data_IF_491375075662
#
_entry.id   IF_491375075662
#
_cell.length_a   1.000
_cell.length_b   1.000
_cell.length_c   1.000
_cell.angle_alpha   90.00
_cell.angle_beta   90.00
_cell.angle_gamma   90.00
#
_symmetry.space_group_name_H-M   'P 1'
#
loop_
_entity.id
_entity.type
_entity.pdbx_description
1 polymer ?
#
# COMPACT_ATOMS: atom_id res chain seq x y z
N UNK A 1 -0.69 10.75 1.98
CA UNK A 1 -1.14 9.60 1.89
C UNK A 1 -0.18 8.83 1.38
N UNK A 2 0.00 7.50 1.89
CA UNK A 2 0.42 6.53 1.44
C UNK A 2 -0.26 5.70 0.30
N UNK A 3 0.06 5.60 -1.13
CA UNK A 3 -0.33 4.47 -1.87
C UNK A 3 0.42 3.61 -2.59
N UNK A 4 0.16 2.55 -1.97
CA UNK A 4 0.95 1.21 -2.16
C UNK A 4 0.26 -0.16 -3.09
N UNK A 5 0.89 -1.52 -3.04
CA UNK A 5 0.01 -2.30 -3.82
C UNK A 5 -0.05 -2.21 -4.77
N UNK A 6 -0.98 -3.22 -5.50
CA UNK A 6 -1.41 -3.27 -7.07
C UNK A 6 -1.56 -2.28 -7.99
N UNK A 7 -2.10 -0.94 -7.05
CA UNK A 7 -2.98 -0.09 -7.36
C UNK A 7 -2.17 1.37 -7.77
N UNK A 8 -0.66 1.07 -6.71
CA UNK A 8 -0.05 2.02 -7.53
C UNK A 8 0.82 2.15 -8.86
N UNK A 9 0.76 0.90 -9.09
CA UNK A 9 1.24 1.20 -10.52
C UNK A 9 0.72 1.72 -11.62
N UNK A 10 -0.66 1.63 -11.41
CA UNK A 10 -2.04 2.88 -12.50
C UNK A 10 -1.37 4.05 -12.14
N UNK A 11 -0.76 4.46 -10.83
CA UNK A 11 -0.22 5.91 -10.45
C UNK A 11 1.30 6.14 -11.01
N UNK A 12 1.55 5.12 -10.96
CA UNK A 12 3.34 5.14 -11.70
C UNK A 12 3.17 5.58 -13.42
N UNK A 13 2.61 4.64 -13.35
CA UNK A 13 2.43 4.54 -15.29
C UNK A 13 1.94 5.87 -15.49
N UNK A 14 0.88 6.58 -14.71
CA UNK A 14 0.52 7.90 -15.33
C UNK A 14 1.31 8.90 -15.07
N UNK A 15 1.50 8.90 -14.06
CA UNK A 15 2.17 9.80 -13.56
C UNK A 15 3.67 9.90 -14.01
N UNK A 16 4.32 9.15 -13.82
CA UNK A 16 5.76 9.01 -13.95
C UNK A 16 6.32 8.43 -15.51
N UNK A 17 5.23 7.89 -16.27
CA UNK A 17 5.64 6.68 -17.21
C UNK A 17 6.42 5.70 -17.10
N UNK A 18 6.12 4.76 -15.87
CA UNK A 18 6.48 3.99 -15.48
C UNK A 18 6.24 2.64 -16.23
N UNK A 19 7.34 2.10 -16.51
CA UNK A 19 7.20 0.60 -17.30
C UNK A 19 6.72 -0.36 -16.02
N UNK A 20 5.51 -0.73 -16.00
CA UNK A 20 4.94 -1.58 -15.31
C UNK A 20 5.05 -3.35 -15.55
N UNK A 21 5.48 -3.51 -16.65
CA UNK A 21 5.38 -5.32 -17.19
C UNK A 21 3.98 -5.77 -17.33
N UNK A 22 3.81 -6.60 -16.40
CA UNK A 22 2.89 -7.44 -16.29
C UNK A 22 1.48 -6.80 -14.74
N UNK A 23 2.17 -5.88 -14.35
CA UNK A 23 1.71 -5.68 -13.18
C UNK A 23 0.41 -5.66 -12.99
N UNK A 24 -0.57 -4.99 -12.05
CA UNK A 24 -1.98 -4.79 -11.97
C UNK A 24 -2.20 -3.52 -12.62
N UNK A 25 -3.18 -3.64 -13.76
CA UNK A 25 -3.33 -1.88 -13.96
C UNK A 25 -5.14 -1.54 -14.38
N UNK A 26 -5.28 -1.05 -13.81
CA UNK A 26 -6.99 -0.28 -13.78
C UNK A 26 -6.82 0.37 -15.33
N UNK A 27 -7.14 0.50 -16.24
CA UNK A 27 -7.43 1.48 -17.27
C UNK A 27 -8.43 2.69 -17.29
N UNK A 28 -9.54 2.30 -16.26
CA UNK A 28 -10.66 2.93 -16.20
C UNK A 28 -10.23 4.54 -14.42
N UNK A 29 -9.53 3.87 -13.90
CA UNK A 29 -8.86 4.03 -12.80
C UNK A 29 -8.39 5.00 -13.30
N UNK A 30 -7.20 4.48 -14.35
CA UNK A 30 -6.01 5.54 -15.39
C UNK A 30 -6.39 7.13 -15.34
N UNK A 31 -7.73 6.77 -15.69
CA UNK A 31 -8.67 8.38 -16.36
C UNK A 31 -8.35 9.40 -15.56
N UNK A 32 -8.92 8.58 -14.29
CA UNK A 32 -8.91 9.69 -12.81
C UNK A 32 -7.37 10.15 -12.25
N UNK A 33 -6.50 9.56 -12.47
CA UNK A 33 -5.16 9.80 -11.61
C UNK A 33 -4.91 11.10 -11.75
N UNK A 34 -4.82 11.84 -13.11
CA UNK A 34 -4.47 13.24 -12.61
C UNK A 34 -5.15 14.00 -11.85
N UNK A 35 -6.91 13.64 -12.03
CA UNK A 35 -7.55 14.76 -11.17
C UNK A 35 -7.24 14.27 -9.51
N UNK A 36 -6.93 13.23 -9.30
CA UNK A 36 -6.52 13.06 -7.94
C UNK A 36 -5.25 13.37 -7.30
N UNK A 37 -4.30 13.44 -8.05
CA UNK A 37 -3.06 13.95 -7.68
C UNK A 37 -3.09 15.70 -8.05
N UNK A 38 -3.95 16.29 -8.79
CA UNK A 38 -4.03 17.75 -8.68
C UNK A 38 -5.30 18.11 -7.65
N UNK A 39 -6.07 17.49 -7.17
CA UNK A 39 -6.64 17.51 -5.84
C UNK A 39 -5.75 17.51 -4.22
N UNK A 40 -4.82 16.51 -4.50
CA UNK A 40 -4.29 16.20 -3.35
C UNK A 40 -2.99 17.09 -3.33
N UNK A 41 -2.59 17.80 -4.65
CA UNK A 41 -1.40 19.59 -4.64
C UNK A 41 -2.43 20.33 -4.41
N UNK A 42 -4.11 20.66 -4.65
CA UNK A 42 -4.34 21.91 -3.84
C UNK A 42 -4.96 21.87 -2.96
N UNK A 43 -4.64 20.96 -1.91
CA UNK A 43 -5.25 20.73 -0.62
C UNK A 43 -3.72 20.50 0.21
N UNK A 44 -2.69 20.49 -0.66
CA UNK A 44 -1.27 20.09 0.38
C UNK A 44 -1.19 19.16 0.76
N UNK A 45 -2.15 17.95 0.39
CA UNK A 45 -1.46 16.29 0.74
C UNK A 45 -0.33 15.93 -0.39
N UNK A 46 0.47 15.23 1.12
CA UNK A 46 1.80 14.58 0.24
C UNK A 46 1.52 13.15 -0.33
N UNK A 47 1.31 13.02 -1.69
CA UNK A 47 1.17 11.69 -2.12
C UNK A 47 2.68 10.39 -1.95
N UNK A 48 2.25 9.43 -1.38
CA UNK A 48 3.80 8.85 -1.42
C UNK A 48 3.44 7.47 -2.06
N UNK A 49 4.01 7.73 -3.37
CA UNK A 49 4.29 6.24 -3.79
C UNK A 49 5.19 5.66 -3.94
N UNK A 50 5.49 3.91 -3.79
CA UNK A 50 6.64 3.20 -3.91
C UNK A 50 7.61 3.31 -5.21
N UNK A 51 8.76 3.17 -4.71
CA UNK A 51 9.59 3.60 -5.24
C UNK A 51 11.30 2.37 -6.15
N UNK A 52 10.92 1.26 -5.51
CA UNK A 52 11.18 0.15 -5.49
C UNK A 52 10.11 -0.93 -5.05
N UNK A 53 10.84 -2.10 -5.66
CA UNK A 53 9.65 -3.29 -6.18
C UNK A 53 10.24 -4.96 -6.05
N UNK A 54 9.60 -5.42 -5.47
CA UNK A 54 9.66 -6.90 -5.13
C UNK A 54 8.97 -7.75 -6.54
N UNK A 55 9.67 -7.98 -7.57
CA UNK A 55 8.72 -8.68 -8.87
C UNK A 55 8.85 -10.13 -8.48
N UNK A 56 7.61 -10.79 -9.87
CA UNK A 56 7.85 -12.22 -9.88
C UNK A 56 7.35 -12.23 -11.32
N UNK A 57 7.82 -13.31 -12.06
CA UNK A 57 7.59 -13.45 -14.00
C UNK A 57 6.14 -13.81 -14.11
N UNK A 58 5.48 -14.52 -12.37
CA UNK A 58 4.07 -14.90 -12.79
C UNK A 58 3.80 -14.52 -11.05
N UNK A 59 2.36 -14.65 -11.21
CA UNK A 59 1.33 -14.09 -9.68
C UNK A 59 1.46 -15.38 -9.06
N UNK A 60 2.81 -15.64 -8.08
CA UNK A 60 3.00 -16.76 -6.87
C UNK A 60 4.83 -16.37 -6.59
N UNK A 61 4.61 -17.43 -5.58
CA UNK A 61 6.20 -17.49 -4.96
C UNK A 61 7.53 -18.33 -5.77
N UNK A 62 6.63 -19.24 -6.65
CA UNK A 62 7.45 -20.26 -7.82
C UNK A 62 7.71 -19.75 -9.16
N UNK A 63 7.54 -18.08 -9.29
CA UNK A 63 8.23 -17.62 -10.31
C UNK A 63 9.74 -17.19 -10.21
N UNK A 64 10.34 -17.07 -10.83
CA UNK A 64 11.71 -15.95 -11.10
C UNK A 64 11.33 -15.12 -10.14
N UNK A 65 11.70 -14.68 -9.45
CA UNK A 65 11.93 -13.46 -8.05
C UNK A 65 13.40 -12.26 -8.77
N UNK A 66 12.75 -11.22 -8.69
CA UNK A 66 13.34 -10.12 -8.71
C UNK A 66 13.35 -8.98 -7.90
N UNK A 67 14.20 -8.71 -6.64
CA UNK A 67 14.53 -8.18 -5.66
C UNK A 67 14.75 -6.14 -5.91
N UNK A 68 14.66 -5.39 -5.72
CA UNK A 68 15.21 -4.28 -6.21
C UNK A 68 15.15 -3.74 -7.07
N UNK A 69 13.72 -4.19 -7.81
CA UNK A 69 13.63 -3.14 -9.18
C UNK A 69 13.50 -1.77 -8.54
N UNK A 70 14.04 -0.91 -9.32
CA UNK A 70 13.55 0.53 -8.99
C UNK A 70 12.33 1.18 -9.90
N UNK A 71 11.80 2.30 -9.62
CA UNK A 71 10.51 3.38 -10.29
C UNK A 71 11.50 3.51 -12.01
N UNK A 72 13.04 3.93 -11.81
CA UNK A 72 13.54 4.92 -12.50
C UNK A 72 14.81 3.40 -13.66
N UNK A 73 14.57 2.21 -13.20
CA UNK A 73 14.67 1.20 -14.54
C UNK A 73 13.23 0.40 -14.64
N UNK A 74 11.81 0.69 -13.97
CA UNK A 74 10.61 0.10 -14.55
C UNK A 74 10.64 -1.60 -14.22
N UNK A 75 9.68 -2.04 -14.28
CA UNK A 75 9.58 -3.24 -14.28
C UNK A 75 9.78 -3.89 -15.39
N UNK A 76 10.48 -5.12 -15.49
CA UNK A 76 10.89 -5.51 -16.67
C UNK A 76 9.53 -6.39 -17.66
N UNK A 77 9.82 -6.57 -19.01
CA UNK A 77 8.26 -7.03 -19.52
C UNK A 77 8.38 -8.66 -19.04
N UNK A 78 6.83 -9.23 -18.75
CA UNK A 78 6.70 -10.57 -18.17
C UNK A 78 6.89 -10.73 -16.64
N UNK A 79 7.20 -9.64 -16.17
CA UNK A 79 7.34 -8.96 -14.44
C UNK A 79 5.99 -8.16 -14.08
N UNK A 80 5.53 -8.78 -13.13
CA UNK A 80 4.67 -7.57 -12.37
C UNK A 80 5.64 -7.95 -10.35
N UNK A 81 5.42 -6.53 -10.51
CA UNK A 81 5.45 -5.92 -9.21
C UNK A 81 4.21 -6.93 -7.48
N UNK A 82 4.95 -7.49 -7.12
CA UNK A 82 3.91 -8.11 -6.04
C UNK A 82 4.37 -7.54 -4.47
N UNK A 83 4.86 -6.78 -4.19
CA UNK A 83 5.31 -6.12 -2.86
C UNK A 83 6.43 -4.85 -3.12
N UNK A 84 6.96 -3.79 -2.03
CA UNK A 84 7.34 -2.80 -2.52
C UNK A 84 8.71 -3.03 -1.91
N UNK A 85 9.67 -2.63 -2.18
CA UNK A 85 11.42 -2.67 -1.31
C UNK A 85 11.57 -1.85 -0.58
N UNK A 86 12.92 -2.26 -0.06
CA UNK A 86 12.74 -1.67 1.19
C UNK A 86 13.38 -0.03 1.15
N UNK A 87 13.14 0.28 0.12
CA UNK A 87 13.37 1.91 0.11
C UNK A 87 11.79 2.38 -0.07
N UNK A 88 10.94 2.29 -0.10
CA UNK A 88 9.91 2.58 -0.52
C UNK A 88 9.45 1.91 1.28
N UNK A 89 9.80 0.64 1.60
CA UNK A 89 9.51 0.50 3.32
C UNK A 89 9.89 1.80 4.21
N UNK A 90 11.60 2.22 3.69
CA UNK A 90 11.66 3.43 4.95
C UNK A 90 11.02 4.39 4.74
N UNK A 91 10.50 5.06 3.37
CA UNK A 91 9.18 5.98 3.22
C UNK A 91 8.32 5.89 4.06
N UNK A 92 7.88 4.83 3.86
CA UNK A 92 6.43 4.48 4.94
C UNK A 92 6.46 5.25 5.68
N UNK A 93 7.66 4.47 6.46
CA UNK A 93 7.96 4.12 7.90
C UNK A 93 8.26 5.80 8.67
N UNK A 94 8.74 6.65 7.77
CA UNK A 94 8.78 7.70 7.91
C UNK A 94 7.50 8.34 7.56
N UNK A 95 6.71 8.23 7.02
CA UNK A 95 5.54 8.95 7.31
C UNK A 95 4.50 8.62 8.34
N UNK A 96 4.90 7.84 8.22
CA UNK A 96 4.16 6.79 9.57
C UNK A 96 4.44 7.24 11.51
N UNK A 97 5.88 7.74 11.42
CA UNK A 97 6.32 8.32 12.17
C UNK A 97 6.35 9.52 12.65
N UNK A 98 5.71 10.26 11.31
CA UNK A 98 5.21 11.57 11.79
C UNK A 98 3.98 11.88 11.45
N UNK A 99 2.90 11.19 11.50
CA UNK A 99 1.80 11.30 11.82
C UNK A 99 1.15 11.09 13.11
N UNK A 100 -0.31 11.55 13.25
CA UNK A 100 -0.82 11.53 14.66
C UNK A 100 -2.35 11.01 14.88
N UNK A 101 -2.67 10.89 13.71
CA UNK A 101 -3.69 9.97 13.28
C UNK A 101 -3.31 8.75 12.09
N UNK A 102 -3.39 7.65 12.14
CA UNK A 102 -3.21 6.63 10.90
C UNK A 102 -4.23 5.83 10.68
N UNK A 103 -5.19 5.96 9.32
CA UNK A 103 -6.22 4.69 8.92
C UNK A 103 -5.56 4.49 7.65
N UNK A 104 -5.58 2.98 7.98
CA UNK A 104 -4.93 2.00 6.86
C UNK A 104 -5.46 0.98 6.26
N UNK A 105 -6.29 1.23 4.64
CA UNK A 105 -7.12 0.65 4.37
C UNK A 105 -6.59 -0.33 3.24
N UNK A 106 -5.45 -1.33 2.94
CA UNK A 106 -4.96 -2.39 1.76
C UNK A 106 -3.88 -2.79 1.89
N UNK A 107 -3.04 -4.04 2.19
CA UNK A 107 -1.86 -4.13 2.10
C UNK A 107 -0.72 -3.49 1.23
N UNK A 108 0.76 -3.88 1.69
CA UNK A 108 1.54 -3.04 0.63
C UNK A 108 1.68 -4.26 -0.28
N UNK A 109 1.41 -5.08 -0.68
CA UNK A 109 1.85 -6.25 -1.01
C UNK A 109 1.10 -7.37 -1.22
N UNK A 110 1.39 -8.67 -1.48
CA UNK A 110 0.38 -10.34 -1.49
C UNK A 110 1.16 -10.60 -0.17
N UNK A 111 0.86 -10.28 0.52
CA UNK A 111 1.35 -10.47 2.14
C UNK A 111 0.70 -12.05 2.43
N UNK A 112 0.04 -13.01 1.51
CA UNK A 112 -0.88 -14.00 1.94
C UNK A 112 0.76 -14.71 1.07
N UNK A 113 1.68 -14.62 0.83
CA UNK A 113 2.64 -15.03 0.15
C UNK A 113 4.13 -14.64 0.99
N UNK A 114 4.70 -15.44 1.04
CA UNK A 114 6.02 -15.19 2.51
C UNK A 114 6.88 -14.17 1.71
N UNK A 115 6.96 -14.02 0.01
CA UNK A 115 7.82 -13.66 -0.67
C UNK A 115 7.99 -12.18 -0.60
N UNK A 116 6.12 -12.00 -0.50
CA UNK A 116 5.66 -10.68 -0.70
C UNK A 116 5.03 -9.76 0.37
N UNK A 117 5.40 -9.95 1.37
CA UNK A 117 4.50 -9.65 2.17
C UNK A 117 5.77 -9.11 3.47
N UNK A 118 6.70 -8.70 3.19
CA UNK A 118 7.67 -7.60 3.60
C UNK A 118 7.08 -5.99 3.72
N UNK A 119 6.40 -5.65 2.64
CA UNK A 119 6.21 -4.15 2.92
C UNK A 119 5.12 -4.10 4.10
N UNK A 120 4.01 -5.07 3.63
CA UNK A 120 2.65 -5.16 4.75
C UNK A 120 3.34 -5.02 6.19
N UNK A 121 4.44 -6.34 5.99
CA UNK A 121 4.91 -6.36 7.52
C UNK A 121 5.18 -4.87 8.38
N UNK A 122 6.50 -4.62 7.18
CA UNK A 122 6.95 -3.59 7.90
C UNK A 122 6.48 -2.14 8.53
N UNK A 123 5.05 -1.94 6.99
CA UNK A 123 4.25 -1.21 7.43
C UNK A 123 3.36 -1.09 8.71
N UNK A 124 3.18 -3.07 9.18
CA UNK A 124 2.56 -3.26 10.66
C UNK A 124 3.61 -3.03 11.78
N UNK A 125 4.76 -3.31 11.32
CA UNK A 125 5.49 -2.84 12.71
C UNK A 125 5.36 -1.40 12.73
N UNK A 126 5.95 -0.46 11.92
CA UNK A 126 5.44 1.18 12.10
C UNK A 126 4.21 1.17 12.60
N UNK A 127 3.27 0.76 12.24
CA UNK A 127 1.93 1.38 12.92
C UNK A 127 2.06 0.86 14.34
N UNK A 128 1.96 -0.29 14.81
CA UNK A 128 2.40 -0.62 15.90
C UNK A 128 3.62 -0.21 16.96
N UNK A 129 4.65 0.99 16.58
CA UNK A 129 5.51 1.47 17.15
C UNK A 129 4.80 2.77 17.32
N UNK A 130 4.64 3.17 16.24
CA UNK A 130 3.44 4.80 16.45
C UNK A 130 2.41 4.80 16.91
N UNK A 131 1.45 3.20 17.65
CA UNK A 131 0.57 3.46 18.30
C UNK A 131 1.20 3.34 20.07
N UNK A 132 1.63 2.50 20.25
CA UNK A 132 2.77 2.36 21.26
C UNK A 132 3.48 3.64 21.94
N UNK A 133 3.46 4.63 20.79
CA UNK A 133 3.95 6.21 20.87
C UNK A 133 2.53 7.18 21.43
N UNK A 134 1.28 6.38 21.68
CA UNK A 134 0.50 7.09 21.58
C UNK A 134 -0.07 7.82 20.44
N UNK A 135 0.13 7.51 19.28
CA UNK A 135 -0.92 7.99 18.03
C UNK A 135 -2.29 6.75 17.22
N UNK A 136 -3.28 7.84 17.57
CA UNK A 136 -4.30 6.75 16.91
C UNK A 136 -4.55 6.12 15.87
N UNK A 137 -4.46 4.95 15.79
CA UNK A 137 -3.95 3.78 14.41
C UNK A 137 -5.70 2.99 14.33
N UNK A 138 -6.10 3.18 13.10
CA UNK A 138 -7.36 2.75 12.85
C UNK A 138 -7.26 1.85 11.08
N UNK A 139 -7.56 -0.04 11.51
CA UNK A 139 -7.16 -0.61 10.58
C UNK A 139 -8.49 -0.67 9.83
N UNK A 140 -8.81 -0.84 8.82
CA UNK A 140 -9.61 -0.52 7.59
C UNK A 140 -9.53 -1.71 6.68
N UNK A 141 -10.77 -2.60 6.14
CA UNK A 141 -10.85 -3.48 5.33
C UNK A 141 -10.77 -4.73 5.84
N UNK A 142 -11.49 -5.67 5.08
CA UNK A 142 -10.95 -7.07 5.46
C UNK A 142 -9.18 -7.78 5.58
N UNK A 143 -8.65 -7.29 4.76
CA UNK A 143 -7.66 -7.79 3.94
C UNK A 143 -6.46 -7.17 4.95
N UNK A 144 -7.01 -5.81 5.30
CA UNK A 144 -5.38 -5.43 6.28
C UNK A 144 -5.82 -5.87 7.63
N UNK A 145 -7.68 -6.10 7.91
CA UNK A 145 -7.52 -6.86 9.25
C UNK A 145 -7.18 -8.41 9.19
N UNK A 146 -7.07 -9.34 8.41
CA UNK A 146 -6.87 -10.06 8.27
C UNK A 146 -5.00 -10.10 8.62
N UNK A 147 -4.18 -8.88 7.92
CA UNK A 147 -2.74 -9.06 7.73
C UNK A 147 -2.44 -8.87 9.51
N UNK A 148 -3.06 -7.74 10.29
CA UNK A 148 -3.02 -7.42 11.58
C UNK A 148 -3.71 -9.17 12.58
N UNK A 149 -4.40 -9.89 11.83
CA UNK A 149 -4.68 -11.28 12.93
C UNK A 149 -3.00 -11.99 12.26
N UNK A 150 -2.65 -12.27 11.30
CA UNK A 150 -1.76 -13.31 10.90
C UNK A 150 -0.19 -12.52 11.41
N UNK A 151 -0.21 -11.69 11.80
CA UNK A 151 0.94 -10.84 12.31
C UNK A 151 0.78 -10.66 14.13
N UNK A 152 -0.54 -11.12 14.57
CA UNK A 152 -0.90 -10.81 15.82
C UNK A 152 -0.40 -9.46 16.40
N UNK A 153 -1.19 -8.57 15.98
CA UNK A 153 -0.95 -7.03 16.18
C UNK A 153 -2.33 -6.33 16.75
N UNK A 154 -3.70 -7.40 16.25
CA UNK A 154 -5.28 -6.65 16.15
C UNK A 154 -5.49 -5.77 17.88
N UNK A 155 -4.78 -6.50 19.43
CA UNK A 155 -4.22 -5.57 20.08
C UNK A 155 -3.10 -4.84 20.37
N UNK A 156 -2.86 -4.24 18.96
CA UNK A 156 -1.33 -3.57 19.15
C UNK A 156 -1.77 -2.43 18.69
N UNK A 157 -3.00 -2.09 18.12
CA UNK A 157 -3.63 -0.51 17.50
C UNK A 157 -4.97 -0.32 17.94
N UNK A 158 -5.15 0.86 17.93
CA UNK A 158 -6.01 1.74 18.37
C UNK A 158 -7.67 0.89 18.17
N UNK A 159 -7.98 0.24 16.93
CA UNK A 159 -8.94 -0.02 16.11
C UNK A 159 -8.75 -0.77 15.32
N UNK A 160 -8.95 -2.24 15.05
CA UNK A 160 -9.04 -2.82 13.94
C UNK A 160 -10.67 -3.49 13.81
N UNK A 161 -11.02 -2.69 12.69
CA UNK A 161 -12.83 -2.76 11.82
C UNK A 161 -13.04 -4.11 11.83
N UNK A 162 -13.91 -5.05 12.48
CA UNK A 162 -14.95 -5.74 11.60
C UNK A 162 -15.49 -5.20 10.07
N UNK A 163 -15.80 -4.36 10.12
CA UNK A 163 -16.53 -3.69 9.14
C UNK A 163 -16.17 -4.08 7.59
N UNK A 164 -15.18 -4.19 7.45
CA UNK A 164 -14.49 -4.43 6.23
C UNK A 164 -15.22 -3.42 4.76
N UNK A 165 -15.95 -3.79 4.08
CA UNK A 165 -16.84 -2.93 3.11
C UNK A 165 -17.64 -1.65 4.03
N UNK A 166 -18.18 -1.99 4.98
CA UNK A 166 -18.60 -0.63 5.60
C UNK A 166 -17.89 0.43 5.75
N UNK A 167 -16.60 0.37 6.24
CA UNK A 167 -15.69 0.85 6.68
C UNK A 167 -15.10 1.90 5.56
N UNK A 168 -15.00 1.33 4.65
CA UNK A 168 -14.81 1.81 3.55
C UNK A 168 -15.54 2.82 2.51
N UNK A 169 -17.04 2.79 2.99
CA UNK A 169 -18.13 3.27 2.93
C UNK A 169 -18.41 4.47 3.42
N UNK A 170 -17.78 4.26 4.70
CA UNK A 170 -17.75 5.39 5.86
C UNK A 170 -16.72 6.74 5.26
N UNK A 171 -15.33 5.67 5.00
CA UNK A 171 -14.08 6.60 4.91
C UNK A 171 -14.63 7.52 3.34
N UNK A 172 -15.59 6.67 2.56
CA UNK A 172 -16.05 7.95 1.52
C UNK A 172 -16.74 8.71 1.97
N UNK A 173 -17.47 9.19 3.29
CA UNK A 173 -18.06 10.27 3.60
C UNK A 173 -19.58 9.22 2.95
N UNK A 174 -20.08 8.16 3.03
CA UNK A 174 -21.37 8.28 2.59
C UNK A 174 -22.08 7.44 4.11
N UNK A 175 -23.70 7.79 3.88
CA UNK A 175 -24.36 7.48 5.15
C UNK A 175 -24.87 6.07 5.36
N UNK A 176 -24.44 4.98 6.56
CA UNK A 176 -24.48 3.60 6.47
C UNK A 176 -26.04 3.53 6.40
N UNK A 177 -26.56 2.55 6.12
CA UNK A 177 -28.44 2.18 6.42
C UNK A 177 -28.54 1.26 7.72
#
# INVERSE_FOLDING_TARGET
>A
MIIGGGMAYTFLKIKDSMSIGTSLYDEEGAKIVPEILAKAEKLGVEIILPVDFTCSSKFGEDGEIKEGVTKETGIPDGFMGLDCGPKSVELNAKAVAESKTIIWNGPMGVFEMSKFEIGTKKLMDAVVEATGAGVITVIGGGDTATACKKYGTEDKVTHCSTGGGASLELLEGKELP
#
